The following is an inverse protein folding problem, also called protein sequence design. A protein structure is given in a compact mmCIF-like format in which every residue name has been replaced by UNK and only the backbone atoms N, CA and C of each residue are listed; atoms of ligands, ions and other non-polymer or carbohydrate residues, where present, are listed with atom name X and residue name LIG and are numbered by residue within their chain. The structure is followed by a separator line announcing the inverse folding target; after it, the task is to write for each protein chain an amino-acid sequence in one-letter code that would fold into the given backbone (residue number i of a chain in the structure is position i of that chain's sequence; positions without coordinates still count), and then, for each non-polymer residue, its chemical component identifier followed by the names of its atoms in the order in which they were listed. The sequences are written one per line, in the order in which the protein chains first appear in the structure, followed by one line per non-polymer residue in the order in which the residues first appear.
data_IF_776963319893
#
_entry.id   IF_776963319893
#
_cell.length_a   1.000
_cell.length_b   1.000
_cell.length_c   1.000
_cell.angle_alpha   90.00
_cell.angle_beta   90.00
_cell.angle_gamma   90.00
#
_symmetry.space_group_name_H-M   'P 1'
#
loop_
_entity.id
_entity.type
_entity.pdbx_description
1 polymer ?
#
# COMPACT_ATOMS: atom_id res chain seq x y z
N UNK A 1 -0.26 -1.41 4.59
CA UNK A 1 0.11 -0.78 3.49
C UNK A 1 -0.79 0.24 3.89
N UNK A 2 -0.48 1.56 3.36
CA UNK A 2 -1.29 2.72 3.76
C UNK A 2 -0.78 3.91 2.85
N UNK A 3 -1.26 4.82 3.33
CA UNK A 3 -0.95 6.41 2.15
C UNK A 3 0.70 6.98 2.83
N UNK A 4 1.49 7.23 1.65
CA UNK A 4 2.68 8.03 1.49
C UNK A 4 3.75 6.57 2.30
N UNK A 5 3.32 5.08 1.81
CA UNK A 5 4.52 3.90 2.86
C UNK A 5 4.24 2.91 1.46
N UNK A 6 5.68 2.64 1.26
CA UNK A 6 5.82 2.25 0.33
C UNK A 6 5.12 0.15 0.63
N UNK A 7 4.74 0.06 1.58
CA UNK A 7 4.04 -1.01 2.01
C UNK A 7 5.17 -1.81 2.20
N UNK A 8 4.62 -2.59 3.78
CA UNK A 8 5.62 -3.82 4.20
C UNK A 8 5.58 -4.93 4.06
N UNK A 9 6.08 -6.17 4.56
CA UNK A 9 5.48 -7.75 4.64
C UNK A 9 7.16 -7.99 5.46
N UNK A 10 6.19 -8.95 6.73
CA UNK A 10 7.19 -9.75 6.68
C UNK A 10 6.76 -11.01 6.80
N UNK A 11 8.34 -12.01 6.65
CA UNK A 11 7.48 -13.32 6.61
C UNK A 11 8.65 -13.87 7.47
N UNK A 12 8.28 -14.86 8.31
CA UNK A 12 8.68 -16.00 8.98
C UNK A 12 8.66 -17.04 8.68
N UNK A 13 9.85 -17.63 8.68
CA UNK A 13 10.09 -19.33 8.50
C UNK A 13 10.54 -20.03 9.38
N UNK A 14 10.35 -21.20 9.54
CA UNK A 14 11.70 -22.35 10.26
C UNK A 14 12.04 -23.50 9.12
N UNK A 15 13.55 -23.33 9.00
CA UNK A 15 14.11 -24.25 7.91
C UNK A 15 15.80 -24.82 8.28
N UNK A 16 15.61 -25.65 7.91
CA UNK A 16 17.58 -26.75 8.07
C UNK A 16 18.35 -25.28 8.54
N UNK A 17 19.43 -25.35 9.16
CA UNK A 17 20.36 -24.12 9.02
C UNK A 17 21.39 -23.71 7.81
N UNK A 18 21.58 -25.07 6.97
CA UNK A 18 21.99 -25.10 5.67
C UNK A 18 21.51 -24.05 4.82
N UNK A 19 20.11 -24.24 4.76
CA UNK A 19 19.26 -23.44 3.34
C UNK A 19 18.59 -22.15 4.11
N UNK A 20 18.64 -21.55 5.11
CA UNK A 20 18.54 -20.12 6.22
C UNK A 20 20.09 -19.56 5.81
N UNK A 21 21.25 -20.17 5.96
CA UNK A 21 22.59 -19.74 5.61
C UNK A 21 22.54 -19.10 4.17
N UNK A 22 21.72 -19.91 3.89
CA UNK A 22 21.98 -20.09 2.00
C UNK A 22 21.23 -19.00 1.80
N UNK A 23 20.18 -18.65 2.10
CA UNK A 23 19.13 -17.57 1.40
C UNK A 23 19.85 -16.17 2.39
N UNK A 24 20.52 -15.98 3.47
CA UNK A 24 21.34 -14.77 3.78
C UNK A 24 22.28 -14.77 3.13
N UNK A 25 23.01 -15.70 2.53
CA UNK A 25 24.14 -15.40 1.72
C UNK A 25 23.62 -14.62 0.33
N UNK A 26 22.38 -15.53 0.02
CA UNK A 26 22.31 -15.14 -1.87
C UNK A 26 21.35 -14.00 -1.53
N UNK A 27 21.07 -13.29 -0.22
CA UNK A 27 20.16 -12.35 -0.42
C UNK A 27 20.93 -10.98 -0.71
N UNK A 28 20.54 -9.54 -1.62
CA UNK A 28 21.48 -8.37 -1.44
C UNK A 28 20.45 -7.59 -2.01
N UNK A 29 20.60 -6.33 -1.91
CA UNK A 29 19.77 -5.04 -2.06
C UNK A 29 18.99 -5.27 -3.27
N UNK A 30 19.55 -6.38 -4.50
CA UNK A 30 18.62 -6.24 -5.28
C UNK A 30 17.94 -7.08 -5.74
N UNK A 31 18.10 -8.14 -4.75
CA UNK A 31 16.76 -9.12 -4.56
C UNK A 31 15.32 -8.28 -3.93
N UNK A 32 14.67 -9.34 -5.29
CA UNK A 32 13.30 -9.22 -4.94
C UNK A 32 12.42 -10.68 -4.61
N UNK A 33 11.03 -10.56 -4.38
CA UNK A 33 10.37 -11.06 -4.14
C UNK A 33 9.21 -11.21 -3.42
N UNK A 34 8.42 -12.38 -3.93
CA UNK A 34 6.64 -12.02 -4.06
C UNK A 34 5.91 -12.64 -2.78
N UNK A 35 4.96 -12.61 -2.33
CA UNK A 35 4.33 -13.30 -1.53
C UNK A 35 2.71 -13.70 -2.50
N UNK A 36 2.68 -14.86 -2.59
CA UNK A 36 1.54 -15.79 -3.37
C UNK A 36 0.83 -16.44 -2.80
N UNK A 37 -0.82 -16.58 -2.48
CA UNK A 37 -1.88 -17.67 -1.99
C UNK A 37 -2.58 -18.60 -3.27
N UNK A 38 -2.64 -19.55 -3.24
CA UNK A 38 -2.90 -20.49 -3.98
C UNK A 38 -4.62 -20.55 -3.32
N UNK A 39 -5.06 -20.24 -2.34
CA UNK A 39 -6.23 -20.59 -1.46
C UNK A 39 -7.24 -20.37 -2.58
N UNK A 40 -7.44 -19.60 -3.68
CA UNK A 40 -8.66 -19.45 -4.79
C UNK A 40 -8.63 -20.90 -5.69
N UNK A 41 -7.42 -21.75 -5.30
CA UNK A 41 -7.09 -22.83 -6.80
C UNK A 41 -6.75 -21.90 -7.33
N UNK A 42 -6.58 -20.92 -7.96
CA UNK A 42 -5.58 -19.80 -8.76
C UNK A 42 -4.22 -19.37 -8.06
N UNK A 43 -3.08 -19.12 -8.36
CA UNK A 43 -2.14 -17.96 -7.64
C UNK A 43 -2.46 -16.70 -8.00
N UNK A 44 -2.75 -16.15 -7.08
CA UNK A 44 -2.70 -14.30 -6.59
C UNK A 44 -1.74 -13.72 -5.73
N UNK A 45 -1.15 -12.98 -6.31
CA UNK A 45 0.11 -11.83 -6.14
C UNK A 45 -0.99 -11.44 -4.55
N UNK A 46 -0.26 -11.70 -3.88
CA UNK A 46 -0.61 -10.26 -1.99
C UNK A 46 0.23 -9.48 -2.05
N UNK A 47 1.60 -9.55 -2.67
CA UNK A 47 2.66 -8.64 -2.37
C UNK A 47 3.92 -8.89 -3.18
N UNK A 48 4.60 -7.89 -3.41
CA UNK A 48 5.62 -7.98 -4.40
C UNK A 48 7.00 -6.71 -3.94
N UNK A 49 7.99 -6.93 -3.79
CA UNK A 49 8.67 -5.84 -3.32
C UNK A 49 10.48 -6.32 -3.03
N UNK A 50 11.28 -5.53 -2.56
CA UNK A 50 12.42 -5.34 -2.19
C UNK A 50 13.03 -5.89 -1.24
N UNK A 51 13.93 -6.90 -0.81
CA UNK A 51 14.21 -7.33 0.45
C UNK A 51 15.51 -6.51 1.28
N UNK A 52 14.40 -5.82 2.18
CA UNK A 52 15.20 -4.64 3.09
C UNK A 52 16.17 -5.56 4.53
N UNK A 53 15.94 -6.73 4.75
CA UNK A 53 16.74 -7.22 5.67
C UNK A 53 16.43 -8.74 5.54
N UNK A 54 17.13 -9.57 5.81
CA UNK A 54 17.41 -10.96 6.04
C UNK A 54 17.76 -11.17 7.38
N UNK A 55 17.36 -11.64 8.31
CA UNK A 55 17.98 -12.10 9.63
C UNK A 55 17.51 -13.55 10.16
N UNK A 56 18.46 -14.21 10.52
CA UNK A 56 18.89 -15.69 11.02
C UNK A 56 19.10 -16.01 12.32
N UNK A 57 18.25 -16.70 12.80
CA UNK A 57 18.43 -17.48 14.33
C UNK A 57 18.48 -18.49 14.17
N UNK A 58 19.85 -19.06 14.29
CA UNK A 58 20.20 -20.61 14.55
C UNK A 58 19.54 -20.55 15.78
N UNK A 59 18.35 -21.92 16.08
CA UNK A 59 18.22 -23.01 17.50
C UNK A 59 19.24 -24.17 17.17
N UNK A 60 18.23 -25.13 18.66
CA UNK A 60 19.26 -26.32 18.02
C UNK A 60 19.16 -27.42 17.44
N UNK A 61 17.95 -27.62 16.52
CA UNK A 61 17.16 -27.91 15.69
C UNK A 61 17.22 -27.72 14.32
N UNK A 62 16.74 -26.23 14.23
CA UNK A 62 16.15 -25.46 13.20
C UNK A 62 17.07 -24.02 12.99
N UNK A 63 16.46 -23.44 12.27
CA UNK A 63 16.83 -21.68 12.52
C UNK A 63 16.10 -21.01 11.88
N UNK A 64 15.39 -19.79 12.12
CA UNK A 64 14.30 -19.34 12.48
C UNK A 64 14.73 -18.42 11.29
N UNK A 65 14.01 -17.75 10.38
CA UNK A 65 14.41 -17.10 9.06
C UNK A 65 13.58 -15.96 9.35
N UNK A 66 13.98 -14.81 9.17
CA UNK A 66 12.92 -13.30 9.16
C UNK A 66 13.39 -12.74 7.32
N UNK A 67 12.38 -12.69 7.14
CA UNK A 67 13.28 -11.67 5.89
C UNK A 67 11.57 -10.43 5.57
N UNK A 68 12.48 -9.28 5.60
CA UNK A 68 11.40 -8.07 5.59
C UNK A 68 11.15 -7.56 4.06
N UNK A 69 10.02 -7.37 3.58
CA UNK A 69 10.13 -7.04 2.01
C UNK A 69 9.49 -5.21 2.41
N UNK A 70 10.04 -4.55 1.34
CA UNK A 70 9.36 -3.35 1.46
C UNK A 70 8.95 -3.07 -0.68
N UNK A 71 7.68 -2.51 -0.46
CA UNK A 71 6.90 -2.57 -1.90
C UNK A 71 7.80 -2.04 -2.47
N UNK A 72 7.81 -2.69 -4.16
CA UNK A 72 8.61 -1.98 -5.77
C UNK A 72 9.31 -0.33 -5.54
N UNK A 73 8.03 0.44 -4.83
CA UNK A 73 8.12 1.59 -5.22
C UNK A 73 9.09 2.28 -4.03
N UNK A 74 9.77 0.87 -3.55
CA UNK A 74 11.02 1.35 -2.77
C UNK A 74 11.94 1.73 -3.99
N UNK A 75 12.10 1.37 -4.67
CA UNK A 75 13.35 1.61 -5.43
C UNK A 75 13.27 2.74 -6.12
N UNK A 76 12.46 3.62 -5.96
CA UNK A 76 12.25 5.40 -6.64
C UNK A 76 12.67 6.51 -5.27
N UNK A 77 12.85 5.43 -3.93
CA UNK A 77 13.17 6.22 -2.83
C UNK A 77 14.63 5.76 -2.51
N UNK A 78 15.92 5.47 -3.78
CA UNK A 78 17.13 5.43 -3.99
C UNK A 78 18.05 6.05 -3.73
N UNK A 79 17.40 6.95 -5.28
CA UNK A 79 18.62 7.89 -5.67
C UNK A 79 18.03 9.67 -5.61
N UNK A 80 19.08 10.48 -5.20
CA UNK A 80 18.11 11.56 -5.64
C UNK A 80 18.57 12.36 -6.80
N UNK A 81 17.94 13.46 -7.00
CA UNK A 81 17.80 14.14 -8.20
C UNK A 81 18.22 15.65 -8.20
N UNK A 82 18.65 16.37 -8.96
CA UNK A 82 18.24 17.58 -9.66
C UNK A 82 18.59 18.13 -10.55
N UNK A 83 16.86 18.82 -10.65
CA UNK A 83 16.27 18.53 -11.90
C UNK A 83 15.23 19.99 -11.50
N UNK A 84 14.79 20.83 -12.64
CA UNK A 84 13.90 21.92 -12.85
C UNK A 84 12.88 21.62 -14.00
N UNK A 85 11.12 21.93 -14.08
CA UNK A 85 10.72 21.97 -14.18
C UNK A 85 9.81 23.11 -14.42
N UNK A 86 10.73 23.55 -16.10
CA UNK A 86 10.15 25.11 -16.45
C UNK A 86 8.89 25.72 -17.25
N UNK A 87 8.32 24.51 -17.58
CA UNK A 87 6.94 24.65 -17.83
C UNK A 87 5.81 24.95 -16.86
N UNK A 88 5.08 26.25 -16.61
CA UNK A 88 4.49 26.53 -15.82
C UNK A 88 2.91 25.84 -16.16
N UNK A 89 2.87 25.11 -17.12
CA UNK A 89 1.13 25.13 -18.05
C UNK A 89 1.21 23.33 -17.74
N UNK A 90 2.44 22.80 -17.21
CA UNK A 90 2.67 21.31 -17.12
C UNK A 90 1.71 21.12 -15.36
N UNK A 91 0.93 20.16 -15.49
CA UNK A 91 0.03 19.81 -14.17
C UNK A 91 1.40 19.00 -13.09
N UNK A 92 0.79 19.05 -11.97
CA UNK A 92 1.72 18.27 -10.69
C UNK A 92 1.58 16.97 -11.27
N UNK A 93 0.18 16.16 -11.86
CA UNK A 93 0.66 15.01 -12.79
C UNK A 93 1.47 14.59 -13.66
N UNK A 94 1.79 15.90 -14.46
CA UNK A 94 2.84 15.00 -15.39
C UNK A 94 4.03 15.45 -14.99
N UNK A 95 4.70 15.82 -14.06
CA UNK A 95 5.76 16.51 -13.22
C UNK A 95 5.71 14.37 -12.86
N UNK A 96 4.68 14.45 -11.58
CA UNK A 96 5.15 13.28 -11.07
C UNK A 96 5.43 11.88 -12.24
N UNK A 97 4.86 11.64 -13.42
CA UNK A 97 4.73 10.64 -14.56
C UNK A 97 6.35 11.05 -14.66
N UNK A 98 6.76 12.54 -15.16
CA UNK A 98 7.51 12.69 -15.57
C UNK A 98 9.25 11.80 -15.01
N UNK A 99 8.98 12.36 -13.27
CA UNK A 99 9.96 12.74 -12.90
C UNK A 99 10.35 10.93 -12.33
N UNK A 100 9.27 9.67 -12.55
CA UNK A 100 9.03 8.68 -12.44
C UNK A 100 9.95 7.87 -13.87
N UNK A 101 9.68 8.01 -14.88
CA UNK A 101 9.55 8.15 -16.40
C UNK A 101 10.91 7.05 -16.19
N UNK A 102 10.66 5.71 -16.66
CA UNK A 102 12.10 5.09 -16.83
C UNK A 102 12.34 3.94 -15.20
N UNK A 103 11.45 4.84 -14.58
CA UNK A 103 11.83 3.52 -13.31
C UNK A 103 10.45 3.48 -12.88
N UNK A 104 9.00 3.87 -13.38
CA UNK A 104 7.95 3.39 -12.49
C UNK A 104 6.77 3.93 -13.41
N UNK A 105 5.83 4.00 -13.16
CA UNK A 105 4.04 4.48 -13.58
C UNK A 105 3.50 5.14 -12.49
N UNK A 106 2.68 5.86 -12.94
CA UNK A 106 2.06 6.75 -11.96
C UNK A 106 0.69 7.00 -12.55
N UNK A 107 -0.55 6.83 -11.74
CA UNK A 107 -2.02 6.98 -12.13
C UNK A 107 -2.65 8.13 -11.26
N UNK A 108 -3.12 9.34 -11.51
CA UNK A 108 -3.60 10.67 -10.69
C UNK A 108 -4.66 10.37 -10.80
N UNK A 109 -5.60 9.53 -9.92
CA UNK A 109 -7.03 9.32 -9.31
C UNK A 109 -7.60 10.58 -8.99
N UNK A 110 -7.10 11.88 -8.49
CA UNK A 110 -7.44 13.53 -8.56
C UNK A 110 -7.53 14.19 -9.20
N UNK A 111 -8.56 15.19 -8.87
CA UNK A 111 -8.42 16.36 -10.07
C UNK A 111 -7.40 16.87 -9.95
N UNK A 112 -6.59 17.11 -11.38
CA UNK A 112 -5.45 17.20 -11.10
C UNK A 112 -5.46 18.57 -11.78
N UNK A 113 -3.84 19.78 -11.01
CA UNK A 113 -4.02 21.27 -11.65
C UNK A 113 -2.53 21.52 -12.13
N UNK A 114 -2.85 22.44 -12.89
CA UNK A 114 -1.38 23.18 -13.42
C UNK A 114 -0.62 23.79 -12.15
N UNK A 115 0.65 23.61 -12.57
CA UNK A 115 1.84 23.91 -11.64
C UNK A 115 1.36 25.47 -11.62
N UNK A 116 1.46 26.63 -12.40
CA UNK A 116 1.32 27.64 -12.16
C UNK A 116 3.02 28.41 -12.09
N UNK A 117 4.36 27.84 -11.85
CA UNK A 117 5.12 27.95 -11.34
C UNK A 117 6.58 26.83 -11.97
N UNK A 118 7.60 27.66 -11.76
CA UNK A 118 8.75 26.43 -11.95
C UNK A 118 9.01 25.96 -10.99
N UNK A 119 8.89 24.70 -11.06
CA UNK A 119 9.21 23.81 -10.09
C UNK A 119 10.41 22.83 -9.56
N UNK A 120 11.43 22.42 -8.58
CA UNK A 120 12.70 22.07 -8.63
C UNK A 120 12.39 21.26 -8.05
N UNK A 121 12.94 19.85 -8.36
CA UNK A 121 13.47 18.73 -7.26
C UNK A 121 14.60 18.83 -7.20
N UNK A 122 15.14 19.47 -5.94
CA UNK A 122 16.76 19.44 -5.34
C UNK A 122 17.11 18.94 -4.29
N UNK A 123 18.06 17.64 -4.64
CA UNK A 123 18.50 16.90 -3.24
C UNK A 123 17.71 15.74 -2.83
N UNK A 124 16.33 15.31 -3.63
CA UNK A 124 15.55 14.88 -3.73
C UNK A 124 15.29 13.84 -4.33
N UNK A 125 14.79 12.46 -3.62
CA UNK A 125 14.44 11.22 -4.33
C UNK A 125 12.82 11.51 -5.17
N UNK A 126 13.09 10.49 -6.26
CA UNK A 126 11.38 10.75 -7.01
C UNK A 126 10.38 10.16 -5.91
N UNK A 127 10.25 9.28 -4.87
CA UNK A 127 9.46 8.89 -4.03
C UNK A 127 8.70 10.31 -3.46
N UNK A 128 9.80 11.08 -2.75
CA UNK A 128 9.42 12.59 -2.18
C UNK A 128 8.95 13.68 -2.89
N UNK A 129 9.47 13.33 -4.16
CA UNK A 129 8.99 14.51 -4.87
C UNK A 129 7.67 14.17 -5.61
N UNK A 130 7.58 12.94 -5.96
CA UNK A 130 5.55 12.64 -5.79
C UNK A 130 5.10 12.61 -4.93
N UNK A 131 5.74 12.32 -3.62
CA UNK A 131 4.64 12.81 -2.18
C UNK A 131 4.37 14.30 -2.32
N UNK A 132 5.33 15.60 -2.45
CA UNK A 132 5.29 16.64 -2.42
C UNK A 132 4.47 17.29 -3.31
N UNK A 133 4.77 16.62 -5.00
CA UNK A 133 3.56 17.07 -5.76
C UNK A 133 2.18 16.51 -5.65
N UNK A 134 1.75 15.40 -5.09
CA UNK A 134 0.52 15.09 -4.28
C UNK A 134 -0.03 15.90 -3.58
N UNK A 135 0.72 16.30 -2.64
CA UNK A 135 0.64 16.98 -1.44
C UNK A 135 -0.11 18.51 -2.05
N UNK A 136 0.22 19.02 -3.16
CA UNK A 136 -0.16 20.25 -3.90
C UNK A 136 -1.84 19.71 -4.55
N UNK A 137 -2.08 18.61 -4.54
CA UNK A 137 -3.17 18.08 -5.18
C UNK A 137 -3.97 18.13 -3.82
N UNK A 138 -4.13 18.10 -2.57
CA UNK A 138 -4.16 17.65 -1.24
C UNK A 138 -4.45 15.91 -1.65
N UNK A 139 -4.03 15.29 -1.59
CA UNK A 139 -3.81 13.88 -2.40
C UNK A 139 -2.86 12.67 -1.71
N UNK A 140 -2.66 11.97 -0.96
CA UNK A 140 -1.85 11.17 -0.70
C UNK A 140 -1.50 10.13 -1.42
N UNK A 141 -0.18 9.78 -1.48
CA UNK A 141 0.46 8.87 -2.87
C UNK A 141 0.19 7.17 -2.06
N UNK A 142 -0.28 6.00 -2.88
CA UNK A 142 -0.51 4.74 -2.60
C UNK A 142 0.86 4.33 -3.75
N UNK A 143 1.48 3.33 -2.84
CA UNK A 143 2.71 2.32 -4.03
C UNK A 143 1.18 0.89 -4.22
N UNK A 144 1.31 0.42 -5.31
CA UNK A 144 1.12 -0.43 -5.41
C UNK A 144 1.54 -1.92 -5.22
N UNK A 145 1.39 -2.59 -4.15
CA UNK A 145 2.26 -3.56 -3.25
C UNK A 145 2.03 -4.74 -4.18
N UNK A 146 1.10 -5.09 -5.16
CA UNK A 146 0.76 -6.19 -5.62
C UNK A 146 1.75 -6.29 -7.61
N UNK A 147 2.30 -4.90 -7.64
CA UNK A 147 2.97 -4.15 -8.95
C UNK A 147 4.64 -5.13 -9.09
N UNK A 148 5.24 -5.76 -9.50
CA UNK A 148 6.30 -6.45 -9.68
C UNK A 148 7.30 -4.80 -10.76
N UNK A 149 7.10 -4.09 -10.98
CA UNK A 149 7.50 -2.65 -11.31
C UNK A 149 6.52 -1.82 -10.28
N UNK A 150 7.57 -0.33 -9.88
CA UNK A 150 6.69 0.76 -9.25
C UNK A 150 6.01 1.49 -10.01
N UNK A 151 4.69 0.95 -9.35
CA UNK A 151 3.68 1.89 -9.69
C UNK A 151 2.62 2.67 -8.30
N UNK A 152 2.38 4.08 -8.67
CA UNK A 152 1.34 4.42 -7.48
C UNK A 152 0.57 4.94 -8.40
N UNK A 153 -0.32 5.32 -7.43
CA UNK A 153 -1.71 6.10 -7.41
C UNK A 153 -1.62 7.23 -6.50
N UNK A 154 -1.92 8.27 -7.38
CA UNK A 154 -1.98 9.88 -6.88
C UNK A 154 -3.14 9.75 -6.21
N UNK A 155 -3.81 9.86 -5.03
CA UNK A 155 -5.30 9.39 -4.41
C UNK A 155 -5.66 8.17 -4.11
N UNK A 156 -6.83 7.79 -3.51
CA UNK A 156 -7.10 6.30 -3.86
C UNK A 156 -6.99 5.64 -5.16
N UNK A 157 -6.60 4.47 -5.22
CA UNK A 157 -6.36 3.65 -6.40
C UNK A 157 -7.56 3.41 -6.76
N UNK A 158 -7.92 2.85 -7.92
CA UNK A 158 -9.68 2.93 -8.87
C UNK A 158 -10.01 1.15 -8.38
N UNK A 159 -10.93 1.43 -7.74
CA UNK A 159 -11.70 0.08 -7.33
C UNK A 159 -13.23 0.13 -8.52
N UNK A 160 -13.04 -0.74 -8.81
CA UNK A 160 -14.40 -1.33 -9.77
C UNK A 160 -15.21 -2.70 -8.80
N UNK A 161 -14.99 -3.01 -7.44
CA UNK A 161 -15.86 -3.78 -6.87
C UNK A 161 -15.43 -3.40 -5.02
N UNK A 162 -16.89 -3.73 -4.91
CA UNK A 162 -17.21 -3.43 -3.17
C UNK A 162 -17.18 -5.07 -2.93
N UNK A 163 -16.30 -5.01 -1.80
CA UNK A 163 -16.33 -6.24 -1.13
C UNK A 163 -17.58 -6.24 0.19
N UNK A 164 -18.42 -7.18 0.70
CA UNK A 164 -19.40 -7.60 1.62
C UNK A 164 -18.99 -7.96 2.87
N UNK A 165 -18.94 -7.46 3.58
CA UNK A 165 -17.99 -8.22 4.65
C UNK A 165 -18.96 -7.70 5.90
N UNK A 166 -20.53 -7.82 5.96
CA UNK A 166 -21.09 -7.77 6.69
C UNK A 166 -21.91 -9.28 7.16
N UNK A 167 -20.73 -10.22 6.51
CA UNK A 167 -21.48 -11.70 7.06
C UNK A 167 -20.33 -12.38 7.94
N UNK A 168 -18.94 -11.64 7.62
CA UNK A 168 -18.20 -11.81 8.37
C UNK A 168 -18.19 -12.01 10.12
N UNK A 169 -17.11 -12.44 10.48
CA UNK A 169 -17.23 -12.17 11.88
C UNK A 169 -15.82 -10.88 12.04
N UNK A 170 -16.53 -9.93 12.53
CA UNK A 170 -16.04 -8.93 12.75
C UNK A 170 -15.96 -7.44 14.03
N UNK A 171 -15.00 -7.29 14.48
CA UNK A 171 -14.95 -5.65 15.67
C UNK A 171 -14.82 -4.74 14.73
N UNK A 172 -15.62 -3.69 14.83
CA UNK A 172 -15.25 -2.10 14.41
C UNK A 172 -15.70 -1.53 16.13
N UNK A 173 -14.06 -0.57 15.38
CA UNK A 173 -13.84 0.51 16.35
C UNK A 173 -13.98 2.22 15.69
N UNK A 174 -14.73 2.88 16.33
CA UNK A 174 -14.73 4.01 15.68
C UNK A 174 -14.07 4.98 16.65
N UNK A 175 -12.86 5.95 16.35
CA UNK A 175 -12.39 6.68 16.60
C UNK A 175 -12.84 7.60 16.25
N UNK A 176 -13.00 8.74 16.97
CA UNK A 176 -13.42 10.19 17.10
C UNK A 176 -12.68 11.04 17.60
N UNK A 177 -11.67 12.00 16.69
CA UNK A 177 -10.95 12.86 16.78
C UNK A 177 -11.50 14.35 16.40
N UNK A 178 -11.20 15.33 17.42
CA UNK A 178 -11.73 16.78 17.66
C UNK A 178 -11.65 17.60 15.94
N UNK A 179 -12.90 17.46 15.66
CA UNK A 179 -12.80 18.15 14.52
C UNK A 179 -12.78 17.53 12.97
N UNK A 180 -12.17 16.52 12.57
CA UNK A 180 -12.06 15.50 11.53
C UNK A 180 -12.18 14.34 11.48
N UNK A 181 -13.24 13.72 10.86
CA UNK A 181 -12.73 12.09 9.87
C UNK A 181 -12.84 11.13 11.30
N UNK A 182 -13.82 10.74 11.20
CA UNK A 182 -14.45 9.25 11.55
C UNK A 182 -13.96 8.13 10.81
N UNK A 183 -12.41 7.47 11.51
CA UNK A 183 -11.80 6.48 11.02
C UNK A 183 -12.25 5.20 11.21
N UNK A 184 -12.96 4.16 10.50
CA UNK A 184 -13.24 2.94 11.37
C UNK A 184 -12.73 2.07 11.35
N UNK A 185 -12.09 1.25 12.35
CA UNK A 185 -10.91 -0.45 12.22
C UNK A 185 -11.91 -1.13 12.28
N UNK A 186 -11.68 -2.27 10.85
CA UNK A 186 -12.47 -3.24 11.09
C UNK A 186 -11.30 -4.64 11.40
N UNK A 187 -11.65 -5.53 12.11
CA UNK A 187 -11.10 -6.93 12.56
C UNK A 187 -11.56 -7.76 11.84
N UNK A 188 -10.89 -8.69 10.83
CA UNK A 188 -11.61 -9.85 10.50
C UNK A 188 -10.47 -10.90 10.64
N UNK A 189 -11.02 -11.83 11.64
CA UNK A 189 -10.38 -13.28 11.93
C UNK A 189 -11.16 -14.39 11.15
N UNK A 190 -9.85 -14.97 10.47
CA UNK A 190 -10.37 -16.22 9.06
C UNK A 190 -9.29 -17.48 9.84
N UNK A 191 -10.14 -18.37 9.80
CA UNK A 191 -8.81 -19.95 9.57
C UNK A 191 -8.75 -20.08 8.18
N UNK A 192 -7.08 -19.79 8.14
CA UNK A 192 -6.47 -20.07 6.88
C UNK A 192 -6.67 -21.24 6.41
N UNK A 193 -7.18 -22.53 7.02
CA UNK A 193 -7.10 -23.85 6.31
C UNK A 193 -8.83 -23.32 5.51
N UNK A 194 -9.72 -22.69 5.29
CA UNK A 194 -10.86 -22.62 5.02
C UNK A 194 -10.67 -21.88 3.96
N UNK A 195 -11.93 -22.36 2.56
CA UNK A 195 -11.88 -21.96 1.81
C UNK A 195 -12.49 -20.18 1.63
N UNK A 196 -12.97 -19.69 3.00
CA UNK A 196 -13.03 -18.76 3.15
C UNK A 196 -12.01 -17.54 3.13
N UNK A 197 -10.59 -18.05 3.00
CA UNK A 197 -9.89 -17.23 2.74
C UNK A 197 -9.64 -16.13 1.42
N UNK A 198 -10.58 -17.15 0.48
CA UNK A 198 -11.24 -16.40 -0.93
C UNK A 198 -11.54 -14.68 -0.67
N UNK A 199 -12.38 -14.18 0.73
CA UNK A 199 -13.26 -13.19 0.38
C UNK A 199 -12.71 -12.02 1.12
N UNK A 200 -11.89 -12.06 1.88
CA UNK A 200 -10.84 -11.01 3.08
C UNK A 200 -9.60 -11.01 2.29
N UNK A 201 -8.75 -12.24 2.12
CA UNK A 201 -7.41 -11.53 1.61
C UNK A 201 -7.04 -10.46 0.28
N UNK A 202 -8.27 -10.43 -0.36
CA UNK A 202 -7.98 -9.42 -1.42
C UNK A 202 -8.83 -8.15 -1.57
N UNK A 203 -8.93 -7.69 -0.04
CA UNK A 203 -9.33 -6.63 -0.19
C UNK A 203 -8.14 -5.51 0.23
N UNK A 204 -7.78 -4.63 -0.40
CA UNK A 204 -6.53 -3.84 -0.77
C UNK A 204 -6.96 -1.98 -0.86
N UNK A 205 -5.93 -1.61 0.05
CA UNK A 205 -6.07 0.24 -0.15
C UNK A 205 -6.84 0.73 -1.25
N UNK A 206 -7.42 1.50 -1.37
CA UNK A 206 -8.35 2.24 -2.71
C UNK A 206 -9.77 1.21 -3.09
N UNK A 207 -9.99 -0.01 -2.41
CA UNK A 207 -10.98 -1.31 -2.22
C UNK A 207 -12.40 -0.78 -1.70
N UNK A 208 -13.50 -0.60 -1.94
CA UNK A 208 -14.66 -0.09 -1.27
C UNK A 208 -15.46 -1.73 -0.33
N UNK A 209 -15.88 -1.18 0.76
CA UNK A 209 -16.02 -2.29 1.44
C UNK A 209 -17.18 -1.96 2.27
N UNK A 210 -18.60 -2.92 1.83
CA UNK A 210 -19.74 -2.64 2.80
C UNK A 210 -19.70 -3.32 4.12
N UNK A 211 -19.88 -2.54 4.69
CA UNK A 211 -20.49 -3.64 6.21
C UNK A 211 -21.91 -3.00 6.75
N UNK A 212 -22.67 -4.28 7.05
CA UNK A 212 -24.17 -3.49 6.92
C UNK A 212 -24.84 -3.01 6.12
N UNK A 213 -25.38 -1.84 6.30
CA UNK A 213 -25.77 -0.81 5.17
C UNK A 213 -24.89 0.30 4.84
N UNK A 214 -23.83 0.48 5.07
CA UNK A 214 -22.74 1.90 5.00
C UNK A 214 -21.75 1.38 4.26
N UNK A 215 -21.22 2.41 3.29
CA UNK A 215 -19.69 1.93 2.62
C UNK A 215 -18.64 2.62 2.87
N UNK A 216 -17.57 1.70 2.74
CA UNK A 216 -16.21 2.67 3.29
C UNK A 216 -15.08 2.57 2.55
N UNK A 217 -13.90 3.20 2.04
CA UNK A 217 -12.83 3.44 1.44
C UNK A 217 -12.15 2.37 2.33
N UNK A 218 -11.25 1.45 2.07
CA UNK A 218 -10.46 1.12 2.63
C UNK A 218 -8.92 2.02 2.65
N UNK A 219 -8.45 2.87 3.71
CA UNK A 219 -7.48 3.84 3.26
C UNK A 219 -5.75 2.95 3.48
N UNK A 220 -6.19 1.91 4.48
CA UNK A 220 -4.86 1.31 5.20
C UNK A 220 -5.41 -0.01 5.17
N UNK A 221 -4.30 -1.26 5.42
CA UNK A 221 -4.48 -2.49 5.14
C UNK A 221 -3.23 -2.98 6.34
N UNK A 222 -3.45 -3.61 7.59
CA UNK A 222 -2.29 -4.79 8.45
C UNK A 222 -3.37 -5.72 8.46
N UNK A 223 -2.48 -6.91 8.06
CA UNK A 223 -2.51 -8.31 7.63
C UNK A 223 -1.43 -9.48 8.73
N UNK A 224 -2.23 -10.14 9.18
CA UNK A 224 -1.06 -11.31 9.98
C UNK A 224 -1.82 -12.21 9.91
N UNK A 225 -0.82 -13.18 9.59
CA UNK A 225 -1.33 -14.28 9.76
C UNK A 225 -0.10 -14.74 10.74
N UNK A 226 -1.27 -15.96 11.57
CA UNK A 226 -0.68 -16.60 12.88
C UNK A 226 -1.18 -17.54 13.11
N UNK A 227 -0.69 -19.22 13.17
CA UNK A 227 -1.07 -19.79 13.93
C UNK A 227 -2.55 -20.71 13.51
N UNK A 228 -2.40 -20.76 11.83
CA UNK A 228 -2.97 -20.60 10.99
C UNK A 228 -4.22 -19.86 10.54
N UNK A 229 -4.61 -18.38 11.74
CA UNK A 229 -5.92 -17.73 11.12
C UNK A 229 -5.17 -16.64 11.45
N UNK A 230 -5.83 -15.75 9.87
CA UNK A 230 -5.59 -14.43 9.25
C UNK A 230 -6.44 -13.34 9.73
N UNK A 231 -5.58 -12.39 10.47
CA UNK A 231 -6.22 -11.24 11.22
C UNK A 231 -6.31 -10.12 10.09
N UNK A 232 -6.83 -9.93 9.83
CA UNK A 232 -7.13 -8.61 8.49
C UNK A 232 -8.04 -7.24 9.29
N UNK A 233 -6.79 -6.12 9.67
CA UNK A 233 -7.64 -4.86 9.94
C UNK A 233 -7.44 -3.88 8.84
N UNK A 234 -8.47 -3.20 8.68
CA UNK A 234 -8.82 -2.13 7.78
C UNK A 234 -9.16 -1.52 8.37
N UNK A 235 -7.96 -0.08 7.99
CA UNK A 235 -8.19 1.35 8.21
C UNK A 235 -9.69 1.94 7.53
N UNK A 236 -10.73 2.66 7.57
CA UNK A 236 -11.60 2.81 6.64
C UNK A 236 -11.87 4.15 6.71
N UNK A 237 -12.46 4.82 5.70
CA UNK A 237 -13.01 6.33 5.61
C UNK A 237 -14.89 5.72 4.67
N UNK A 238 -15.43 6.35 6.12
CA UNK A 238 -16.82 6.48 5.69
C UNK A 238 -17.43 7.13 3.85
N UNK A 239 -18.15 6.49 3.56
CA UNK A 239 -18.24 7.02 2.06
C UNK A 239 -20.08 7.05 1.89
N UNK A 240 -20.44 6.86 2.96
CA UNK A 240 -21.91 7.05 3.37
C UNK A 240 -22.67 6.01 2.77
N UNK A 241 -24.24 5.82 2.45
CA UNK A 241 -25.45 4.76 2.70
C UNK A 241 -25.36 4.60 0.83
N UNK A 242 -24.90 5.07 -0.03
CA UNK A 242 -25.22 4.98 -1.23
C UNK A 242 -23.72 4.34 -2.01
N UNK A 243 -24.12 3.03 -2.88
CA UNK A 243 -22.50 2.11 -3.56
C UNK A 243 -22.03 3.61 -4.29
N UNK A 244 -20.65 3.44 -3.82
CA UNK A 244 -19.60 4.20 -4.77
C UNK A 244 -19.85 3.87 -6.17
N UNK A 245 -19.93 4.68 -7.29
CA UNK A 245 -19.63 4.36 -8.76
C UNK A 245 -17.79 3.90 -9.06
N UNK A 246 -17.90 3.18 -9.64
CA UNK A 246 -16.87 2.44 -10.59
C UNK A 246 -16.19 3.36 -10.83
N UNK A 247 -14.95 3.35 -11.13
CA UNK A 247 -14.36 4.90 -11.76
C UNK A 247 -14.63 5.94 -11.01
N UNK A 248 -15.12 6.48 -9.86
CA UNK A 248 -15.28 7.84 -9.72
C UNK A 248 -13.86 7.96 -8.51
N UNK A 249 -13.51 8.93 -9.49
CA UNK A 249 -12.57 9.64 -8.31
C UNK A 249 -13.13 9.99 -7.42
N UNK A 250 -13.23 9.68 -6.19
CA UNK A 250 -13.09 10.46 -5.25
C UNK A 250 -12.73 11.17 -4.47
N UNK A 251 -13.08 11.97 -4.41
CA UNK A 251 -13.06 13.50 -3.80
C UNK A 251 -12.70 13.28 -2.48
N UNK A 252 -12.22 12.28 -1.59
CA UNK A 252 -12.73 12.00 -0.08
C UNK A 252 -11.99 13.23 1.08
N UNK A 253 -13.35 13.80 0.70
CA UNK A 253 -12.73 14.81 1.81
C UNK A 253 -12.24 14.41 3.26
N UNK A 254 -11.42 14.12 3.89
CA UNK A 254 -10.41 13.52 4.45
C UNK A 254 -9.19 13.20 4.18
N UNK A 255 -8.56 12.33 3.04
CA UNK A 255 -7.67 11.97 3.02
C UNK A 255 -6.49 12.93 2.57
N UNK A 256 -7.00 14.18 3.19
CA UNK A 256 -6.23 15.09 3.56
C UNK A 256 -5.01 14.94 4.40
N UNK A 257 -4.38 13.76 4.66
CA UNK A 257 -3.40 13.62 5.36
C UNK A 257 -2.36 15.09 5.59
N UNK A 258 -2.71 15.13 6.68
CA UNK A 258 -1.07 16.38 7.23
C UNK A 258 -0.11 15.47 6.59
N UNK A 259 0.35 15.56 5.48
CA UNK A 259 1.90 15.34 5.73
C UNK A 259 2.48 16.41 6.49
N UNK A 260 2.88 15.51 7.37
CA UNK A 260 3.65 16.18 8.71
C UNK A 260 4.95 16.69 8.27
N UNK A 261 4.72 17.84 7.79
CA UNK A 261 5.87 18.71 7.54
C UNK A 261 7.25 18.33 8.88
N UNK A 262 7.50 17.52 9.13
CA UNK A 262 9.04 17.58 10.04
C UNK A 262 9.57 18.76 9.37
N UNK A 263 9.71 19.97 10.14
CA UNK A 263 10.78 20.87 10.21
C UNK A 263 11.77 20.25 10.73
#
# INVERSE_FOLDING_TARGET
HGPNVFGLCTIVGEMDHESADEIAQRTDESSETEVVTTASGQPARLFCGVVKNVSVNHQNEYAKVTVVLEGTCKKLDIQTHQRSYQDTTATYGDLIRKSISGEGTAEITVTDKQTGQLIVQYDETNWDFCIRMASQLGAPVFSDVQADEPHLYVGLPPSDQVKDLSTAEFQMAKSTMSNQMQTGKIVVSEDASDAGLKSYCYVFAGNFVKVDARFYAVKSISAEMKDGILEMNYGLLPMGNEAPTAGATTDVKGLAVSAGMNQ
#
